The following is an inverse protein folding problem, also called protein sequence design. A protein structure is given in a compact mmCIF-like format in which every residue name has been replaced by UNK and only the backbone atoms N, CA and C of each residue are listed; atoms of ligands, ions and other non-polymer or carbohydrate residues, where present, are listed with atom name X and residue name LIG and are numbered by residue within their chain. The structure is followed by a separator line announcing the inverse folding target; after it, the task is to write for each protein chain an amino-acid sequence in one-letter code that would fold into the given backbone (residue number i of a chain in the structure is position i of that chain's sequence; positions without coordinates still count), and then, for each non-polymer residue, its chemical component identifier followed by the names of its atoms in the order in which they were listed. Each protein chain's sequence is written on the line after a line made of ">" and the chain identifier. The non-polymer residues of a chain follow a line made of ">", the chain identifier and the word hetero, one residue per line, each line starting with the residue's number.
data_IF_115469816590
#
_entry.id   IF_115469816590
#
_cell.length_a   1.000
_cell.length_b   1.000
_cell.length_c   1.000
_cell.angle_alpha   90.00
_cell.angle_beta   90.00
_cell.angle_gamma   90.00
#
_symmetry.space_group_name_H-M   'P 1'
#
loop_
_entity.id
_entity.type
_entity.pdbx_description
1 polymer ?
#
# COMPACT_ATOMS: atom_id res chain seq x y z
N UNK A 1 -15.69 -36.84 -68.62
CA UNK A 1 -14.44 -36.37 -68.40
C UNK A 1 -13.72 -37.60 -67.78
N UNK A 2 -12.56 -38.19 -68.44
CA UNK A 2 -11.76 -39.21 -68.00
C UNK A 2 -11.62 -39.03 -66.96
N UNK A 3 -11.93 -40.63 -66.12
CA UNK A 3 -11.61 -40.97 -64.35
C UNK A 3 -10.13 -40.50 -63.79
N UNK A 4 -9.16 -40.18 -64.65
CA UNK A 4 -7.76 -39.79 -64.32
C UNK A 4 -7.70 -38.35 -64.04
N UNK A 5 -8.76 -37.48 -64.77
CA UNK A 5 -8.72 -36.46 -63.96
C UNK A 5 -9.73 -36.18 -63.10
N UNK A 6 -10.31 -36.37 -62.77
CA UNK A 6 -10.97 -36.61 -61.57
C UNK A 6 -10.43 -36.94 -60.20
N UNK A 7 -9.29 -37.77 -60.35
CA UNK A 7 -7.90 -38.27 -58.93
C UNK A 7 -7.47 -37.02 -59.21
N UNK A 8 -6.86 -36.61 -59.96
CA UNK A 8 -5.77 -35.16 -59.85
C UNK A 8 -6.44 -34.17 -59.07
N UNK A 9 -7.68 -34.17 -59.61
CA UNK A 9 -8.51 -32.39 -58.99
C UNK A 9 -8.61 -32.44 -57.20
N UNK A 10 -9.29 -34.02 -57.07
CA UNK A 10 -9.19 -34.78 -55.55
C UNK A 10 -7.94 -34.60 -54.83
N UNK A 11 -7.15 -34.70 -55.44
CA UNK A 11 -5.46 -35.01 -54.53
C UNK A 11 -5.28 -33.42 -54.63
N UNK A 12 -5.33 -32.58 -55.65
CA UNK A 12 -5.04 -31.01 -55.39
C UNK A 12 -5.84 -30.69 -54.39
N UNK A 13 -7.72 -31.03 -54.31
CA UNK A 13 -8.28 -30.33 -52.77
C UNK A 13 -7.96 -30.91 -51.23
N UNK A 14 -7.21 -32.17 -51.37
CA UNK A 14 -6.60 -32.66 -50.03
C UNK A 14 -5.28 -32.11 -49.80
N UNK A 15 -4.43 -31.71 -51.04
CA UNK A 15 -3.25 -30.86 -50.29
C UNK A 15 -3.49 -29.13 -50.06
N UNK A 16 -4.45 -28.70 -50.66
CA UNK A 16 -4.74 -27.60 -50.38
C UNK A 16 -5.75 -27.56 -49.44
N UNK A 17 -6.37 -28.57 -48.68
CA UNK A 17 -6.64 -28.56 -47.35
C UNK A 17 -6.09 -29.00 -46.28
N UNK A 18 -4.78 -29.92 -46.82
CA UNK A 18 -4.08 -29.68 -45.41
C UNK A 18 -2.67 -28.75 -45.66
N UNK A 19 -2.41 -27.89 -46.48
CA UNK A 19 -1.58 -27.18 -46.40
C UNK A 19 -2.27 -25.72 -45.38
N UNK A 20 -3.89 -25.75 -45.64
CA UNK A 20 -4.82 -24.36 -44.61
C UNK A 20 -4.70 -25.61 -43.24
N UNK A 21 -4.40 -26.35 -43.29
CA UNK A 21 -4.56 -27.29 -41.73
C UNK A 21 -3.35 -26.64 -41.22
N UNK A 22 -2.18 -26.81 -41.65
CA UNK A 22 -1.12 -26.58 -41.43
C UNK A 22 -0.06 -25.11 -41.27
N UNK A 23 -1.32 -24.25 -41.76
CA UNK A 23 -1.25 -23.27 -42.13
C UNK A 23 -1.82 -22.64 -40.41
N UNK A 24 -2.94 -23.21 -40.67
CA UNK A 24 -3.78 -22.64 -39.25
C UNK A 24 -3.08 -23.35 -38.05
N UNK A 25 -2.35 -24.19 -37.93
CA UNK A 25 -1.67 -24.78 -37.19
C UNK A 25 -0.34 -24.02 -36.52
N UNK A 26 0.42 -23.70 -37.26
CA UNK A 26 1.45 -22.74 -37.39
C UNK A 26 0.63 -21.20 -37.17
N UNK A 27 0.07 -20.99 -37.61
CA UNK A 27 -0.74 -19.58 -37.41
C UNK A 27 -1.50 -19.56 -35.51
N UNK A 28 -1.89 -20.80 -35.08
CA UNK A 28 -2.05 -20.88 -33.67
C UNK A 28 -1.11 -20.97 -33.09
N UNK A 29 0.08 -20.84 -33.57
CA UNK A 29 1.29 -20.21 -32.64
C UNK A 29 1.12 -19.81 -31.08
N UNK A 30 1.42 -20.90 -30.62
CA UNK A 30 1.73 -20.85 -28.76
C UNK A 30 0.48 -20.55 -28.41
N UNK A 31 -0.64 -21.10 -27.97
CA UNK A 31 -1.60 -21.46 -26.81
C UNK A 31 -0.84 -21.69 -25.54
N UNK A 32 -0.15 -20.53 -25.04
CA UNK A 32 0.21 -20.54 -23.93
C UNK A 32 -0.50 -19.94 -23.07
N UNK A 33 -1.89 -20.95 -22.02
CA UNK A 33 -2.45 -20.71 -21.28
C UNK A 33 -2.32 -20.56 -20.24
N UNK A 34 -1.02 -19.91 -19.61
CA UNK A 34 -0.47 -19.59 -18.30
C UNK A 34 0.98 -18.89 -19.08
N UNK A 35 0.94 -17.66 -18.32
CA UNK A 35 2.40 -16.94 -18.42
C UNK A 35 3.47 -17.98 -17.89
N UNK A 36 4.69 -18.39 -18.98
CA UNK A 36 5.77 -18.91 -18.48
C UNK A 36 6.82 -17.95 -18.50
N UNK A 37 8.04 -18.96 -18.17
CA UNK A 37 9.42 -18.16 -19.11
C UNK A 37 9.84 -16.65 -18.39
N UNK A 38 9.12 -16.23 -17.09
CA UNK A 38 9.50 -15.14 -16.48
C UNK A 38 11.15 -14.93 -16.13
N UNK A 39 11.90 -14.38 -16.21
CA UNK A 39 12.80 -13.97 -15.48
C UNK A 39 12.61 -14.12 -13.74
N UNK A 40 13.83 -14.36 -12.88
CA UNK A 40 13.14 -14.51 -11.56
C UNK A 40 13.12 -13.07 -10.84
N UNK A 41 11.99 -12.89 -10.35
CA UNK A 41 11.20 -11.44 -9.85
C UNK A 41 11.29 -11.66 -8.21
N UNK A 42 12.16 -11.97 -7.71
CA UNK A 42 12.24 -12.02 -6.29
C UNK A 42 12.68 -11.25 -5.48
N UNK A 43 12.73 -10.38 -3.76
CA UNK A 43 13.43 -9.58 -3.16
C UNK A 43 15.08 -9.89 -2.80
N UNK A 44 15.01 -11.38 -2.78
CA UNK A 44 16.74 -11.51 -3.41
C UNK A 44 17.53 -11.14 -3.99
N UNK A 45 16.43 -11.42 -5.74
CA UNK A 45 17.66 -10.81 -6.68
C UNK A 45 17.11 -9.66 -7.40
N UNK A 46 16.39 -8.81 -7.40
CA UNK A 46 15.84 -7.60 -8.03
C UNK A 46 16.21 -6.24 -7.16
N UNK A 47 17.16 -5.58 -7.42
CA UNK A 47 17.42 -4.55 -6.77
C UNK A 47 16.83 -3.32 -6.84
N UNK A 48 16.26 -3.24 -7.88
CA UNK A 48 15.44 -1.67 -8.14
C UNK A 48 14.10 -2.04 -8.54
N UNK A 49 12.83 -0.99 -8.70
CA UNK A 49 11.24 -1.46 -8.74
C UNK A 49 10.96 -0.27 -9.33
N UNK A 50 10.75 0.47 -10.72
CA UNK A 50 10.18 1.36 -10.71
C UNK A 50 8.97 0.98 -11.70
N UNK A 51 8.09 1.76 -11.27
CA UNK A 51 5.94 1.85 -10.85
C UNK A 51 6.28 3.75 -11.65
N UNK A 52 5.18 3.54 -12.85
CA UNK A 52 5.06 4.55 -13.35
C UNK A 52 3.85 4.55 -14.07
N UNK A 53 3.02 5.69 -14.04
CA UNK A 53 2.07 6.22 -15.23
C UNK A 53 2.35 7.41 -15.53
N UNK A 54 0.96 7.87 -15.91
CA UNK A 54 1.28 8.75 -17.01
C UNK A 54 1.61 10.39 -16.21
N UNK A 55 1.30 10.41 -15.38
CA UNK A 55 1.94 10.91 -14.02
C UNK A 55 2.32 11.68 -13.05
N UNK A 56 3.03 10.29 -12.43
CA UNK A 56 3.40 9.80 -11.08
C UNK A 56 4.71 8.64 -11.24
N UNK A 57 5.76 8.80 -11.00
CA UNK A 57 6.64 7.55 -10.98
C UNK A 57 7.21 7.99 -9.34
N UNK A 58 6.95 6.33 -9.06
CA UNK A 58 7.72 5.50 -7.65
C UNK A 58 9.13 4.96 -7.98
N UNK A 59 10.08 5.33 -7.66
CA UNK A 59 11.32 4.19 -7.68
C UNK A 59 11.53 3.46 -6.09
N UNK A 60 11.82 1.96 -6.10
CA UNK A 60 12.10 1.46 -4.85
C UNK A 60 13.66 1.03 -5.25
N UNK A 61 14.06 1.68 -4.32
CA UNK A 61 16.36 1.18 -4.67
C UNK A 61 16.28 0.04 -3.29
N UNK A 62 17.04 -1.02 -3.22
CA UNK A 62 17.74 -1.39 -2.26
C UNK A 62 18.77 -1.14 -2.13
N UNK A 63 19.35 -0.58 -0.92
CA UNK A 63 20.52 0.29 -0.54
C UNK A 63 21.10 -0.81 0.65
N UNK A 64 21.99 -1.52 0.84
CA UNK A 64 22.83 -2.23 2.07
C UNK A 64 21.44 -3.10 2.94
N UNK A 65 21.02 -3.41 1.63
CA UNK A 65 19.77 -4.67 2.19
C UNK A 65 18.61 -4.01 2.63
N UNK A 66 18.20 -2.61 2.40
CA UNK A 66 17.17 -2.36 3.17
C UNK A 66 16.41 -1.13 1.64
N UNK A 67 14.79 -1.79 1.55
CA UNK A 67 14.07 -0.93 0.45
C UNK A 67 14.06 0.39 0.57
N UNK A 68 14.02 1.57 -0.28
CA UNK A 68 14.46 3.09 -0.23
C UNK A 68 13.40 3.68 -0.88
N UNK A 69 12.69 4.28 -0.28
CA UNK A 69 11.78 5.40 -1.39
C UNK A 69 12.32 6.77 -1.32
N UNK A 70 13.38 7.22 -2.61
CA UNK A 70 14.06 8.44 -2.27
C UNK A 70 15.42 8.07 -0.76
N UNK A 71 15.06 8.71 -0.22
CA UNK A 71 15.82 8.25 1.36
C UNK A 71 15.12 7.59 2.88
N UNK A 72 14.22 7.41 2.29
CA UNK A 72 13.46 6.63 3.25
C UNK A 72 13.23 5.50 3.47
N UNK A 73 13.42 4.70 4.15
CA UNK A 73 12.24 2.87 4.18
C UNK A 73 11.04 2.84 3.90
N UNK A 74 11.40 2.05 2.99
CA UNK A 74 9.78 1.91 2.20
C UNK A 74 9.18 0.82 3.16
N UNK A 75 7.92 0.61 3.85
CA UNK A 75 7.09 0.62 4.14
C UNK A 75 7.17 -1.25 4.03
N UNK A 76 7.56 -1.94 5.35
CA UNK A 76 7.53 -3.14 5.16
C UNK A 76 6.88 -4.19 4.53
N UNK A 77 5.40 -4.05 5.42
CA UNK A 77 3.94 -4.87 5.05
C UNK A 77 3.83 -4.13 3.30
N UNK A 78 3.78 -3.12 2.69
CA UNK A 78 3.79 -3.16 1.78
C UNK A 78 4.32 -3.68 0.90
N UNK A 79 5.50 -3.73 0.81
CA UNK A 79 6.45 -4.29 -0.05
C UNK A 79 6.80 -5.78 0.35
N UNK A 80 6.41 -6.19 1.11
CA UNK A 80 5.59 -7.65 1.30
C UNK A 80 4.57 -7.97 0.53
N UNK A 81 3.61 -7.21 0.37
CA UNK A 81 2.19 -7.43 -0.75
C UNK A 81 2.73 -7.27 -2.09
N UNK A 82 3.73 -6.52 -2.60
CA UNK A 82 4.20 -6.14 -3.39
C UNK A 82 5.20 -7.18 -4.24
N UNK A 83 5.56 -8.23 -2.97
CA UNK A 83 6.47 -9.32 -3.76
C UNK A 83 5.26 -10.74 -3.56
N UNK A 84 4.42 -10.82 -2.42
CA UNK A 84 3.23 -11.65 -2.34
C UNK A 84 2.56 -11.54 -4.40
N UNK A 85 1.96 -10.55 -4.83
CA UNK A 85 1.89 -10.26 -6.15
C UNK A 85 2.75 -10.61 -7.27
N UNK A 86 4.27 -10.58 -7.14
CA UNK A 86 5.08 -10.96 -8.16
C UNK A 86 4.94 -12.66 -8.16
N UNK A 87 5.06 -13.56 -6.63
CA UNK A 87 4.77 -14.92 -7.35
C UNK A 87 3.41 -15.49 -7.80
N UNK A 88 2.66 -14.90 -8.19
CA UNK A 88 1.34 -15.04 -8.75
C UNK A 88 1.41 -14.77 -10.08
N UNK A 89 2.50 -13.89 -10.60
CA UNK A 89 3.00 -13.73 -12.21
C UNK A 89 3.28 -14.75 -12.96
N UNK A 90 4.09 -15.66 -11.63
CA UNK A 90 4.69 -17.02 -13.05
C UNK A 90 3.30 -18.16 -12.58
N UNK A 91 3.01 -18.45 -14.18
CA UNK A 91 1.89 -19.24 -14.21
C UNK A 91 0.19 -18.76 -14.21
N UNK A 92 0.47 -16.98 -14.17
CA UNK A 92 -0.99 -16.39 -14.62
C UNK A 92 -1.69 -16.68 -15.53
N UNK A 93 -2.88 -17.45 -15.95
CA UNK A 93 -3.85 -17.26 -16.44
C UNK A 93 -3.93 -16.53 -17.59
N UNK A 94 -4.24 -16.98 -18.80
CA UNK A 94 -4.36 -15.81 -20.18
C UNK A 94 -5.81 -15.53 -19.83
N UNK A 95 -6.02 -14.42 -20.15
CA UNK A 95 -7.55 -14.09 -20.12
C UNK A 95 -7.92 -13.64 -21.31
N UNK A 96 -6.99 -12.75 -22.26
CA UNK A 96 -6.95 -12.54 -23.52
C UNK A 96 -6.15 -12.05 -24.38
N UNK A 97 -6.29 -11.96 -25.36
CA UNK A 97 -5.47 -12.20 -26.89
C UNK A 97 -5.53 -11.30 -27.64
N UNK A 98 -6.70 -10.91 -27.79
CA UNK A 98 -7.17 -9.79 -28.80
C UNK A 98 -6.74 -8.70 -28.81
N UNK A 99 -5.82 -7.22 -29.51
CA UNK A 99 -5.31 -6.49 -28.91
C UNK A 99 -6.64 -5.30 -28.75
N UNK A 100 -7.86 -5.68 -29.28
CA UNK A 100 -9.04 -4.73 -29.26
C UNK A 100 -9.59 -4.28 -27.79
N UNK A 101 -8.97 -5.87 -26.61
CA UNK A 101 -9.30 -5.78 -25.60
C UNK A 101 -8.55 -4.53 -24.61
N UNK A 102 -7.17 -4.49 -25.35
CA UNK A 102 -6.02 -4.03 -24.31
C UNK A 102 -7.22 -2.36 -23.87
N UNK A 103 -7.31 -2.05 -24.11
CA UNK A 103 -7.96 -0.39 -23.69
C UNK A 103 -9.10 -0.56 -22.69
N UNK A 104 -9.92 -1.87 -22.87
CA UNK A 104 -10.77 -1.89 -21.99
C UNK A 104 -10.67 -2.59 -20.63
N UNK A 105 -9.66 -3.44 -20.42
CA UNK A 105 -8.81 -4.21 -19.73
C UNK A 105 -8.16 -3.13 -19.20
N UNK A 106 -7.41 -2.00 -19.55
CA UNK A 106 -6.46 -0.84 -18.89
C UNK A 106 -4.84 -0.99 -18.67
N UNK A 107 -4.60 -1.95 -20.05
CA UNK A 107 -3.72 -2.98 -20.59
C UNK A 107 -2.94 -1.81 -21.83
N UNK A 108 -3.85 -1.23 -22.17
CA UNK A 108 -2.87 -0.84 -23.68
C UNK A 108 -1.58 0.06 -23.32
N UNK A 109 -0.78 0.49 -24.66
CA UNK A 109 0.29 0.79 -24.81
C UNK A 109 -0.52 2.46 -24.24
N UNK A 110 1.13 3.17 -23.44
CA UNK A 110 0.42 4.41 -22.80
C UNK A 110 -0.62 5.02 -21.57
N UNK A 111 -1.77 3.36 -21.68
CA UNK A 111 -2.73 2.81 -20.36
C UNK A 111 -1.69 2.38 -19.13
N UNK A 112 -2.66 2.51 -18.13
CA UNK A 112 -2.10 1.44 -17.37
C UNK A 112 -1.12 1.64 -16.45
N UNK A 113 -0.53 1.06 -15.46
CA UNK A 113 0.54 0.98 -14.09
C UNK A 113 1.83 0.64 -15.08
N UNK A 114 2.64 0.63 -15.49
CA UNK A 114 4.41 0.35 -16.09
C UNK A 114 5.12 -0.05 -14.85
N UNK A 115 5.35 -1.72 -14.20
CA UNK A 115 6.04 -1.99 -13.15
C UNK A 115 7.27 -2.48 -13.81
N UNK A 116 8.67 -2.31 -14.14
CA UNK A 116 9.58 -2.68 -14.43
C UNK A 116 10.82 -3.51 -13.19
N UNK A 117 11.26 -4.23 -12.66
CA UNK A 117 12.11 -5.02 -12.65
C UNK A 117 13.62 -4.77 -12.38
N UNK A 118 14.48 -4.65 -11.60
CA UNK A 118 15.87 -4.60 -12.40
C UNK A 118 17.16 -5.12 -11.36
N UNK A 119 17.62 -5.65 -11.60
CA UNK A 119 19.33 -6.02 -11.28
C UNK A 119 20.41 -5.46 -12.11
N UNK A 120 21.35 -5.15 -11.57
CA UNK A 120 22.08 -4.62 -11.71
C UNK A 120 22.63 -3.42 -13.11
N UNK A 121 21.23 -2.73 -13.42
CA UNK A 121 21.35 -1.48 -13.84
C UNK A 121 20.61 -2.21 -15.02
N UNK A 122 19.96 -3.47 -15.20
CA UNK A 122 19.28 -4.35 -16.54
C UNK A 122 18.05 -4.86 -16.46
N UNK A 123 16.84 -3.99 -16.63
CA UNK A 123 15.70 -4.35 -16.71
C UNK A 123 15.20 -5.81 -16.88
N UNK A 124 14.99 -6.94 -15.61
CA UNK A 124 14.88 -8.03 -15.92
C UNK A 124 13.55 -8.50 -16.36
N UNK A 125 12.63 -7.60 -16.05
CA UNK A 125 10.98 -7.89 -16.32
C UNK A 125 9.99 -6.85 -16.50
N UNK A 126 9.29 -6.22 -17.81
CA UNK A 126 8.25 -5.37 -17.18
C UNK A 126 7.21 -5.52 -17.43
N UNK A 127 5.44 -5.40 -17.16
CA UNK A 127 4.47 -5.57 -17.09
C UNK A 127 3.99 -4.20 -16.99
N UNK A 128 2.77 -4.38 -18.16
CA UNK A 128 1.73 -3.09 -17.67
C UNK A 128 0.57 -3.78 -16.79
N UNK A 129 0.42 -3.32 -16.02
CA UNK A 129 -0.37 -3.64 -15.18
C UNK A 129 -2.06 -2.56 -15.53
N UNK A 130 -3.12 -3.63 -15.72
CA UNK A 130 -4.15 -2.61 -16.14
C UNK A 130 -5.05 -2.71 -14.65
N UNK A 131 -6.42 -2.58 -15.37
CA UNK A 131 -7.58 -2.10 -14.24
C UNK A 131 -7.73 -2.85 -13.35
N UNK A 132 -7.86 -2.29 -11.82
CA UNK A 132 -8.49 -3.30 -11.19
C UNK A 132 -10.12 -3.68 -11.26
N UNK A 133 -10.54 -5.37 -10.99
CA UNK A 133 -11.83 -5.12 -10.99
C UNK A 133 -12.55 -5.57 -9.72
N UNK A 134 -13.63 -4.75 -8.95
CA UNK A 134 -13.82 -5.54 -7.58
C UNK A 134 -14.62 -6.48 -7.82
N UNK A 135 -15.35 -6.78 -8.60
CA UNK A 135 -16.24 -7.68 -8.95
C UNK A 135 -15.27 -9.34 -9.09
N UNK A 136 -13.94 -9.32 -9.47
CA UNK A 136 -13.31 -10.45 -9.56
C UNK A 136 -12.09 -10.53 -8.54
N UNK A 137 -11.64 -9.33 -8.51
CA UNK A 137 -10.94 -8.99 -7.40
C UNK A 137 -9.20 -9.37 -8.32
N UNK A 138 -9.11 -9.38 -9.89
CA UNK A 138 -8.04 -9.95 -10.80
C UNK A 138 -7.26 -8.35 -10.93
N UNK A 139 -6.52 -8.64 -11.08
CA UNK A 139 -4.80 -7.67 -12.03
C UNK A 139 -4.76 -7.67 -13.13
N UNK A 140 -5.02 -7.05 -14.45
CA UNK A 140 -4.58 -7.55 -15.54
C UNK A 140 -3.27 -7.38 -16.20
N UNK A 141 -2.37 -8.52 -16.59
CA UNK A 141 -1.06 -7.68 -17.00
C UNK A 141 -0.77 -8.14 -18.04
N UNK A 142 0.04 -7.23 -19.09
CA UNK A 142 0.17 -7.38 -20.23
C UNK A 142 2.09 -7.08 -20.48
N UNK A 143 2.63 -8.33 -21.14
CA UNK A 143 4.09 -7.61 -21.37
C UNK A 143 3.95 -6.67 -22.26
N UNK A 144 4.83 -5.41 -22.14
CA UNK A 144 5.12 -4.38 -23.04
C UNK A 144 5.40 -5.41 -24.69
N UNK A 145 4.54 -5.08 -26.14
CA UNK A 145 4.55 -5.60 -27.27
C UNK A 145 4.50 -6.42 -27.68
N UNK A 146 3.40 -7.25 -26.64
CA UNK A 146 2.70 -8.67 -26.26
C UNK A 146 1.61 -8.34 -26.52
N UNK A 147 0.68 -9.40 -27.36
CA UNK A 147 -1.10 -9.38 -27.15
C UNK A 147 -1.51 -10.17 -26.16
N UNK A 148 -0.79 -10.75 -25.46
CA UNK A 148 -1.46 -11.83 -24.38
C UNK A 148 -1.71 -11.03 -23.01
N UNK A 149 -2.85 -10.69 -22.31
CA UNK A 149 -2.93 -10.41 -21.46
C UNK A 149 -3.65 -11.76 -20.41
N UNK A 150 -2.79 -11.15 -18.99
CA UNK A 150 -2.74 -12.44 -17.87
C UNK A 150 -3.74 -11.85 -17.11
N UNK A 151 -4.32 -12.58 -16.25
CA UNK A 151 -5.22 -12.26 -14.60
C UNK A 151 -3.87 -12.93 -13.33
N UNK A 152 -4.07 -11.75 -12.28
CA UNK A 152 -3.33 -12.33 -11.10
C UNK A 152 -4.49 -11.90 -10.48
N UNK A 153 -4.31 -12.34 -8.84
CA UNK A 153 -4.97 -12.04 -7.55
C UNK A 153 -4.10 -10.66 -7.25
N UNK A 154 -5.66 -9.73 -7.19
CA UNK A 154 -4.71 -8.51 -6.58
C UNK A 154 -6.13 -7.94 -5.67
N UNK A 155 -5.40 -8.62 -4.23
CA UNK A 155 -6.29 -7.93 -3.12
C UNK A 155 -6.35 -6.51 -2.88
N UNK A 156 -5.20 -5.81 -3.09
CA UNK A 156 -5.01 -4.53 -2.99
C UNK A 156 -5.22 -3.94 -4.31
N UNK A 157 -5.86 -2.72 -4.27
CA UNK A 157 -5.93 -1.20 -5.43
C UNK A 157 -4.97 -0.98 -5.62
N UNK A 158 -3.83 -0.71 -5.01
CA UNK A 158 -2.87 0.02 -5.15
C UNK A 158 -1.60 -1.14 -4.59
N UNK A 159 -1.41 -2.05 -5.34
CA UNK A 159 -0.11 -3.08 -4.67
C UNK A 159 1.34 -2.17 -5.44
N UNK A 160 0.33 -1.57 -6.75
CA UNK A 160 1.73 -0.85 -7.57
C UNK A 160 1.27 0.61 -7.41
N UNK A 161 1.35 0.80 -6.27
CA UNK A 161 1.43 2.38 -6.11
C UNK A 161 2.45 3.01 -6.94
N UNK A 162 2.04 4.20 -7.58
CA UNK A 162 2.96 5.29 -8.19
C UNK A 162 3.20 6.22 -7.40
N UNK A 163 2.59 6.82 -6.47
CA UNK A 163 2.63 7.80 -5.57
C UNK A 163 3.96 7.44 -4.54
N UNK A 164 4.83 7.94 -4.18
CA UNK A 164 6.17 7.51 -3.61
C UNK A 164 5.74 7.29 -2.14
N UNK A 165 4.78 8.26 -1.76
CA UNK A 165 3.74 8.23 -0.49
C UNK A 165 3.20 7.20 0.03
N UNK A 166 2.51 6.50 -1.26
CA UNK A 166 2.06 5.03 -0.73
C UNK A 166 2.95 4.10 -0.43
N UNK A 167 4.29 4.34 -0.57
CA UNK A 167 5.47 3.19 -0.29
C UNK A 167 5.80 3.81 1.31
N UNK A 168 5.80 4.70 1.64
CA UNK A 168 6.46 5.48 3.25
C UNK A 168 6.03 5.15 3.95
N UNK A 169 6.42 4.83 5.49
CA UNK A 169 5.76 3.93 6.86
C UNK A 169 4.65 4.82 6.93
N UNK A 170 3.66 4.47 7.46
CA UNK A 170 1.92 5.57 7.93
C UNK A 170 2.10 5.32 9.08
N UNK A 171 2.59 4.46 10.18
CA UNK A 171 2.53 4.06 11.12
C UNK A 171 3.31 5.46 12.02
N UNK A 172 2.56 6.26 12.69
CA UNK A 172 3.08 7.27 13.64
C UNK A 172 3.54 6.98 15.05
N UNK A 173 2.73 6.00 15.81
CA UNK A 173 2.72 5.64 16.97
C UNK A 173 2.17 3.74 17.04
N UNK A 174 2.64 2.92 17.55
CA UNK A 174 2.44 1.73 17.65
C UNK A 174 2.89 0.93 18.70
N UNK A 175 2.25 1.20 20.19
CA UNK A 175 2.35 0.57 21.48
C UNK A 175 1.46 -0.27 21.90
N UNK A 176 0.83 -1.56 22.06
CA UNK A 176 0.17 -2.39 22.74
C UNK A 176 -0.48 -2.32 23.88
N UNK A 177 -1.69 -1.92 23.84
CA UNK A 177 -3.14 -1.26 24.72
C UNK A 177 -2.40 -1.76 26.34
N UNK A 178 -2.23 -3.14 26.18
CA UNK A 178 -1.63 -3.60 27.45
C UNK A 178 -0.15 -3.73 28.36
N UNK A 179 0.25 -2.80 27.39
CA UNK A 179 1.79 -2.14 27.33
C UNK A 179 1.89 -0.59 28.33
N UNK A 180 0.45 -0.06 28.01
CA UNK A 180 0.81 1.23 28.28
C UNK A 180 0.41 1.06 29.79
N UNK A 181 1.16 2.04 30.39
CA UNK A 181 1.33 2.19 32.14
C UNK A 181 0.40 3.89 32.40
N UNK A 182 0.70 4.82 31.70
CA UNK A 182 0.17 6.38 32.00
C UNK A 182 -0.21 6.91 30.30
N UNK A 183 -1.03 7.51 30.27
CA UNK A 183 -1.31 8.56 28.98
C UNK A 183 -1.63 10.17 29.36
N UNK A 184 -0.48 11.43 29.14
CA UNK A 184 -0.15 12.37 29.44
C UNK A 184 -0.89 13.49 28.51
N UNK A 185 -2.19 14.05 28.44
CA UNK A 185 -2.64 15.03 27.47
C UNK A 185 -2.29 16.45 28.06
N UNK A 186 -1.63 17.12 27.11
CA UNK A 186 -1.72 18.49 27.41
C UNK A 186 -2.22 19.54 25.95
N UNK A 187 -3.32 20.18 26.88
CA UNK A 187 -3.87 20.98 25.25
C UNK A 187 -3.75 22.71 26.22
N UNK A 188 -3.73 23.46 24.91
CA UNK A 188 -3.61 24.47 25.26
C UNK A 188 -4.08 25.32 26.87
N UNK A 189 -5.51 25.07 26.97
CA UNK A 189 -6.49 25.32 28.06
C UNK A 189 -6.68 23.83 28.97
N UNK A 190 -6.24 23.06 29.13
CA UNK A 190 -6.48 21.76 30.41
C UNK A 190 -4.96 20.88 29.77
N UNK A 191 -4.73 20.41 31.01
CA UNK A 191 -3.83 18.80 30.85
C UNK A 191 -4.25 18.28 32.51
N UNK A 192 -4.22 16.75 31.53
CA UNK A 192 -4.66 15.80 32.72
C UNK A 192 -4.03 14.22 32.43
N UNK A 193 -4.20 13.45 33.23
CA UNK A 193 -2.97 12.30 33.40
C UNK A 193 -3.99 11.17 33.20
N UNK A 194 -4.09 10.27 32.60
CA UNK A 194 -4.57 8.46 32.63
C UNK A 194 -3.40 8.12 32.91
N UNK A 195 -3.93 7.47 34.36
CA UNK A 195 -2.77 6.07 35.07
C UNK A 195 -3.60 5.30 34.87
N UNK A 196 -2.98 4.15 35.04
CA UNK A 196 -3.22 2.47 35.21
C UNK A 196 -3.50 1.84 36.42
N UNK A 197 -4.78 2.00 36.97
CA UNK A 197 -4.97 1.75 38.45
C UNK A 197 -5.61 -0.01 39.16
N UNK A 198 -4.52 -1.18 38.82
CA UNK A 198 -5.40 -2.60 38.92
C UNK A 198 -5.78 -2.72 37.58
N UNK A 199 -7.16 -3.31 37.52
CA UNK A 199 -8.03 -3.35 36.14
C UNK A 199 -8.51 -2.29 35.70
N UNK A 200 -8.61 -1.07 36.14
CA UNK A 200 -9.21 0.03 35.68
C UNK A 200 -8.03 1.35 35.42
N UNK A 201 -9.01 2.42 34.95
CA UNK A 201 -8.05 3.40 34.54
C UNK A 201 -8.60 4.66 35.84
N UNK A 202 -7.42 5.52 36.21
CA UNK A 202 -7.60 7.00 37.00
C UNK A 202 -7.95 7.63 36.12
N UNK A 203 -8.25 8.76 36.13
CA UNK A 203 -7.95 10.11 35.44
C UNK A 203 -7.55 10.72 36.88
N UNK A 204 -6.39 12.02 36.78
CA UNK A 204 -5.95 13.45 37.66
C UNK A 204 -5.96 14.43 36.60
N UNK A 205 -7.15 15.41 36.99
CA UNK A 205 -7.27 16.40 36.28
C UNK A 205 -7.02 17.59 36.95
N UNK A 206 -6.10 17.57 38.23
CA UNK A 206 -6.03 18.84 39.22
C UNK A 206 -7.01 18.43 40.24
N UNK A 207 -7.68 17.52 40.17
CA UNK A 207 -8.64 17.50 41.52
C UNK A 207 -8.32 16.15 42.46
N UNK A 208 -7.32 15.84 42.00
CA UNK A 208 -6.84 14.41 42.56
C UNK A 208 -7.10 13.09 41.54
N UNK A 209 -7.25 11.48 42.62
CA UNK A 209 -7.14 10.46 41.36
C UNK A 209 -8.47 10.24 41.48
N UNK A 210 -9.61 10.02 40.49
CA UNK A 210 -10.88 9.35 40.06
C UNK A 210 -10.87 8.02 39.32
N UNK A 211 -11.89 7.47 39.35
CA UNK A 211 -11.85 6.46 38.00
C UNK A 211 -12.66 7.23 36.89
N UNK A 212 -11.62 6.50 35.67
CA UNK A 212 -11.81 7.13 34.37
C UNK A 212 -12.66 6.37 33.39
N UNK A 213 -13.74 6.61 33.08
CA UNK A 213 -14.69 6.19 32.06
C UNK A 213 -13.49 5.11 31.51
N UNK A 214 -14.16 4.00 31.19
CA UNK A 214 -13.15 2.77 30.70
C UNK A 214 -13.59 2.69 28.62
N UNK A 215 -15.01 3.11 28.90
CA UNK A 215 -14.76 3.53 27.21
C UNK A 215 -14.54 4.50 26.56
N UNK A 216 -14.34 5.60 26.69
CA UNK A 216 -13.27 6.72 26.59
C UNK A 216 -11.65 5.82 27.11
N UNK A 217 -11.49 5.62 27.60
CA UNK A 217 -10.17 5.33 27.88
C UNK A 217 -9.85 4.23 26.70
N UNK A 218 -10.41 3.29 26.24
CA UNK A 218 -10.36 2.24 25.15
C UNK A 218 -10.51 3.20 23.86
N UNK A 219 -10.97 4.02 23.66
CA UNK A 219 -10.90 4.31 22.39
C UNK A 219 -10.03 5.31 22.08
N UNK A 220 -8.84 5.71 23.40
CA UNK A 220 -7.44 6.21 22.91
C UNK A 220 -6.60 5.32 22.71
N UNK A 221 -7.05 4.12 24.02
CA UNK A 221 -5.88 2.79 23.84
C UNK A 221 -5.79 2.57 22.75
N UNK A 222 -7.31 2.46 21.86
CA UNK A 222 -7.33 1.64 20.35
C UNK A 222 -6.43 2.61 19.47
N UNK A 223 -6.54 3.93 19.05
CA UNK A 223 -5.39 4.45 18.66
C UNK A 223 -4.11 4.82 18.38
N UNK A 224 -3.65 4.70 20.13
CA UNK A 224 -2.60 4.04 20.40
C UNK A 224 -1.82 3.42 19.89
N UNK A 225 -2.41 1.69 20.18
CA UNK A 225 -1.83 0.49 19.66
C UNK A 225 -1.22 0.40 18.35
N UNK A 226 -2.19 1.36 17.25
CA UNK A 226 -1.39 1.55 16.16
C UNK A 226 -2.12 3.20 15.43
N UNK A 227 -1.42 3.95 15.80
CA UNK A 227 -1.80 5.09 15.03
C UNK A 227 -1.40 5.18 13.56
N UNK A 228 -2.24 5.42 12.30
CA UNK A 228 -1.82 5.05 11.42
C UNK A 228 -2.11 6.84 10.89
N UNK A 229 -1.25 7.29 9.78
CA UNK A 229 -1.51 8.65 8.97
C UNK A 229 -2.18 7.96 7.58
N UNK A 230 -3.30 9.28 7.77
CA UNK A 230 -3.86 9.10 5.99
C UNK A 230 -3.06 9.18 4.89
N UNK A 231 -2.01 10.57 5.13
CA UNK A 231 -0.97 11.28 4.48
C UNK A 231 0.26 11.58 5.06
N UNK A 232 1.12 12.33 4.05
CA UNK A 232 2.22 12.91 4.61
C UNK A 232 2.12 14.73 4.51
N UNK A 233 2.49 15.57 4.96
CA UNK A 233 2.71 16.76 4.99
C UNK A 233 3.99 17.15 3.80
N UNK A 234 3.12 17.97 2.96
CA UNK A 234 4.17 18.39 1.94
C UNK A 234 5.64 19.77 2.31
N UNK A 235 6.66 19.65 1.69
CA UNK A 235 7.58 20.57 2.25
C UNK A 235 6.45 21.79 2.45
N UNK A 236 5.86 22.75 1.52
CA UNK A 236 4.78 23.75 1.86
C UNK A 236 3.89 23.88 2.93
N UNK A 237 3.26 22.70 3.07
CA UNK A 237 2.72 22.43 4.57
C UNK A 237 3.07 22.82 5.73
N UNK A 238 4.64 22.40 5.49
CA UNK A 238 5.46 22.40 7.16
C UNK A 238 6.05 23.43 7.62
N UNK A 239 5.93 24.52 6.60
CA UNK A 239 6.78 26.14 6.80
C UNK A 239 5.89 26.78 8.19
N UNK A 240 6.64 27.29 8.90
CA UNK A 240 5.91 27.74 10.42
C UNK A 240 5.41 26.87 11.16
N UNK A 241 5.30 25.89 10.82
CA UNK A 241 4.55 24.98 11.94
C UNK A 241 5.15 24.98 13.61
N UNK A 242 4.19 25.30 14.37
CA UNK A 242 4.84 25.43 15.34
C UNK A 242 4.06 24.31 16.59
N UNK A 243 4.73 23.29 16.81
CA UNK A 243 3.55 22.37 17.85
C UNK A 243 3.75 22.55 19.40
N UNK A 244 4.35 23.98 19.19
CA UNK A 244 4.97 24.17 21.08
C UNK A 244 3.97 25.19 21.39
N UNK A 245 3.38 25.97 20.06
CA UNK A 245 2.69 27.20 20.42
C UNK A 245 1.44 26.94 21.13
N UNK A 246 0.31 28.20 20.63
CA UNK A 246 -0.69 28.55 21.59
C UNK A 246 -1.70 27.19 20.64
N UNK A 247 -1.90 26.66 19.57
CA UNK A 247 -2.43 25.97 19.06
C UNK A 247 -2.31 23.88 19.30
N UNK A 248 -1.31 23.81 20.12
CA UNK A 248 -0.26 22.90 20.55
C UNK A 248 -0.93 22.08 21.30
N UNK A 249 -1.14 20.47 20.60
CA UNK A 249 -2.02 19.28 21.45
C UNK A 249 -0.48 18.33 21.66
N UNK A 250 -0.15 17.73 23.06
CA UNK A 250 0.43 17.03 23.31
C UNK A 250 -0.16 15.32 23.86
N UNK A 251 0.04 14.05 23.24
CA UNK A 251 -0.17 13.42 24.03
C UNK A 251 0.86 12.68 23.96
N UNK A 252 1.26 12.02 24.96
CA UNK A 252 2.32 11.26 25.93
C UNK A 252 2.25 9.96 26.27
N UNK A 253 2.55 9.02 26.03
CA UNK A 253 1.96 7.54 26.23
C UNK A 253 3.57 7.34 26.42
N UNK A 254 3.43 6.35 28.05
CA UNK A 254 4.79 6.05 28.75
C UNK A 254 3.85 4.60 29.29
N UNK A 255 4.73 3.69 28.87
CA UNK A 255 4.66 2.37 28.27
C UNK A 255 5.03 1.64 30.14
N UNK A 256 4.73 0.66 30.42
CA UNK A 256 5.14 -0.17 31.25
C UNK A 256 6.76 -0.51 31.89
N UNK A 257 7.26 -0.59 32.82
CA UNK A 257 8.95 -1.05 32.75
C UNK A 257 8.73 -2.03 32.14
N UNK A 258 10.26 -2.83 31.20
CA UNK A 258 10.16 -3.69 31.39
C UNK A 258 9.46 -4.31 29.52
N UNK A 259 8.94 -3.34 28.92
CA UNK A 259 8.00 -4.18 28.01
C UNK A 259 8.64 -3.88 26.67
N UNK A 260 10.06 -2.82 26.59
CA UNK A 260 10.85 -2.67 25.09
C UNK A 260 10.51 -1.22 24.46
N UNK A 261 9.19 -0.96 24.99
CA UNK A 261 8.49 0.25 24.26
C UNK A 261 9.38 2.03 24.94
N UNK A 262 9.38 2.63 23.97
CA UNK A 262 9.90 3.98 24.50
C UNK A 262 8.64 4.64 24.99
N UNK A 263 8.99 6.05 25.51
CA UNK A 263 8.30 6.83 26.26
C UNK A 263 8.10 7.59 24.58
N UNK A 264 7.03 7.75 24.16
CA UNK A 264 6.64 8.34 22.83
C UNK A 264 5.49 9.61 22.78
N UNK A 265 5.44 11.01 22.64
CA UNK A 265 4.58 11.85 23.17
C UNK A 265 4.65 11.98 21.06
N UNK A 266 3.47 12.27 21.07
CA UNK A 266 2.68 12.70 19.74
C UNK A 266 2.42 13.99 19.63
N UNK A 267 2.79 15.03 19.23
CA UNK A 267 2.25 16.72 19.42
C UNK A 267 1.28 16.65 17.71
N UNK A 268 0.29 17.41 17.98
CA UNK A 268 -0.72 17.53 17.29
C UNK A 268 -1.12 18.95 17.27
N UNK A 269 -1.26 19.32 15.51
CA UNK A 269 -1.81 20.42 15.43
C UNK A 269 -2.50 20.02 14.32
N UNK A 270 -4.17 21.34 14.40
CA UNK A 270 -5.01 21.68 13.57
C UNK A 270 -4.48 21.64 12.24
N UNK A 271 -4.94 20.94 10.96
CA UNK A 271 -4.53 21.21 9.44
C UNK A 271 -5.64 22.06 8.71
N UNK A 272 -6.62 21.75 8.74
CA UNK A 272 -7.80 21.75 8.33
C UNK A 272 -9.27 21.25 9.61
N UNK A 273 -10.46 21.44 8.54
CA UNK A 273 -11.70 21.38 9.20
C UNK A 273 -11.83 19.52 9.50
N UNK A 274 -10.99 18.84 8.43
CA UNK A 274 -11.00 17.57 8.45
C UNK A 274 -9.84 16.47 8.64
N UNK A 275 -8.34 17.57 9.36
CA UNK A 275 -7.48 16.50 9.76
C UNK A 275 -6.33 17.81 10.61
N UNK A 276 -5.51 17.21 11.10
CA UNK A 276 -4.63 17.50 12.40
C UNK A 276 -2.97 16.76 11.25
N UNK A 277 -2.04 17.65 11.62
CA UNK A 277 -0.89 17.66 11.54
C UNK A 277 -0.31 16.53 12.83
N UNK A 278 0.65 15.47 12.88
CA UNK A 278 1.02 14.84 13.76
C UNK A 278 2.64 14.56 13.38
N UNK A 279 3.31 14.78 14.66
CA UNK A 279 4.64 14.50 14.47
C UNK A 279 5.15 13.29 15.93
N UNK A 280 6.34 12.97 15.88
CA UNK A 280 6.92 12.59 16.58
C UNK A 280 8.28 12.98 16.88
N UNK A 281 8.95 13.29 17.92
CA UNK A 281 10.25 13.20 18.22
C UNK A 281 11.95 12.87 17.42
N UNK A 282 11.13 11.50 17.04
CA UNK A 282 12.44 10.69 16.49
C UNK A 282 12.29 10.86 15.15
N UNK A 283 11.46 11.30 14.27
CA UNK A 283 10.63 11.14 13.23
C UNK A 283 10.80 12.49 12.97
N UNK A 284 11.91 13.05 11.28
CA UNK A 284 11.73 14.18 10.57
C UNK A 284 10.24 14.29 9.76
N UNK A 285 9.33 13.38 9.84
CA UNK A 285 8.31 13.25 8.90
C UNK A 285 6.93 13.81 10.26
N UNK A 286 6.62 14.86 8.90
CA UNK A 286 5.17 15.08 9.71
C UNK A 286 3.58 14.67 8.68
N UNK A 287 3.25 13.73 9.88
CA UNK A 287 2.29 12.84 9.24
C UNK A 287 0.87 13.78 9.36
N UNK A 288 -0.48 13.68 8.26
CA UNK A 288 -1.65 13.92 8.26
C UNK A 288 -2.30 13.09 8.89
N UNK A 289 -3.21 12.98 10.02
CA UNK A 289 -4.38 12.56 10.78
C UNK A 289 -5.69 12.85 10.31
N UNK A 290 -6.34 11.96 9.82
CA UNK A 290 -7.91 12.11 9.57
C UNK A 290 -8.69 12.70 10.96
N UNK A 291 -9.34 13.87 11.15
CA UNK A 291 -10.02 14.08 11.98
C UNK A 291 -10.89 13.04 12.72
N UNK A 292 -11.48 12.25 12.01
CA UNK A 292 -12.53 11.10 12.71
C UNK A 292 -11.51 10.05 13.67
N UNK A 293 -10.27 10.14 13.37
CA UNK A 293 -9.39 9.56 14.52
C UNK A 293 -9.06 10.31 15.34
N UNK A 294 -8.66 11.41 15.21
CA UNK A 294 -8.21 12.55 16.20
C UNK A 294 -9.58 12.22 17.05
N UNK A 295 -10.72 12.96 17.08
CA UNK A 295 -12.38 12.79 17.53
C UNK A 295 -12.37 11.77 19.19
N UNK A 296 -11.42 10.83 18.81
CA UNK A 296 -11.54 9.28 19.43
C UNK A 296 -10.42 9.35 20.44
N UNK A 297 -9.06 10.16 19.84
CA UNK A 297 -7.70 9.74 20.97
C UNK A 297 -7.60 11.30 21.17
N UNK A 298 -8.10 12.67 20.78
CA UNK A 298 -7.93 13.75 21.42
C UNK A 298 -9.07 14.42 21.94
N UNK A 299 -9.66 13.30 23.25
CA UNK A 299 -10.50 13.71 24.29
C UNK A 299 -10.10 14.50 25.36
N UNK A 300 -10.86 15.52 25.94
CA UNK A 300 -10.77 16.35 27.00
C UNK A 300 -11.06 15.60 28.28
N UNK A 301 -10.84 16.26 29.25
CA UNK A 301 -10.75 15.68 30.83
C UNK A 301 -12.43 15.08 30.90
N UNK A 302 -13.28 15.93 30.47
CA UNK A 302 -14.68 15.77 30.70
C UNK A 302 -15.32 14.45 30.53
N UNK A 303 -14.47 14.11 28.59
CA UNK A 303 -15.18 12.64 28.59
C UNK A 303 -14.93 11.44 29.29
N UNK A 304 -13.47 11.61 30.04
CA UNK A 304 -13.29 10.32 31.16
C UNK A 304 -14.05 10.40 32.36
N UNK A 305 -14.67 11.63 32.64
CA UNK A 305 -15.09 11.86 33.87
C UNK A 305 -17.01 11.36 34.15
N UNK A 306 -17.53 11.21 32.84
CA UNK A 306 -18.57 11.04 32.70
C UNK A 306 -19.78 12.47 32.69
N UNK A 307 -19.00 13.42 32.94
CA UNK A 307 -19.89 14.99 33.01
C UNK A 307 -19.76 15.68 31.83
N UNK A 308 -21.58 15.29 31.54
CA UNK A 308 -22.00 16.27 30.41
C UNK A 308 -22.25 17.51 30.52
#
# INVERSE_FOLDING_TARGET
>A
MKSKQVGYVLIALIVIGLAGLVVRLVAAGSNELVLEGILPIAPEVIDRVTITSSDNETELEKVAGVWLIGRDPAFGPKLQALWTATVDIDGAQLVAENPANHSRMGVGDGQGIRVAFWLGGFKQEEFIVGKWSPDVRLCYLRRPKRDQVYGIPCPLTNIFDTDPNGWRNPVVVSIPRDAVEMVEFSYPNEAFVLRRAGRGWTIDSGSGDEPADIFAVNAVLSNIEVLVARDFAGPEDTEGLDFTGADGISVRVTPLADTGFPTTRVRFLPRDDTSFFAKTPDKSTIFVIDVAVTRSLLLSSRDFTGQN
#
